data_IF_156997145312
#
_entry.id   IF_156997145312
#
_cell.length_a   1.000
_cell.length_b   1.000
_cell.length_c   1.000
_cell.angle_alpha   90.00
_cell.angle_beta   90.00
_cell.angle_gamma   90.00
#
_symmetry.space_group_name_H-M   'P 1'
#
loop_
_entity.id
_entity.type
_entity.pdbx_description
1 polymer ?
#
# COMPACT_ATOMS: atom_id res chain seq x y z
N UNK A 1 -2.37 33.69 2.07
CA UNK A 1 -1.45 33.29 3.20
C UNK A 1 -2.01 33.88 4.42
N UNK A 2 -1.46 33.49 5.39
CA UNK A 2 -1.58 33.85 6.97
C UNK A 2 -0.74 34.24 6.74
N UNK A 3 -0.44 35.30 8.29
CA UNK A 3 0.58 35.84 8.71
C UNK A 3 0.79 35.16 9.83
N UNK A 4 2.39 34.52 9.97
CA UNK A 4 3.01 33.84 10.59
C UNK A 4 3.66 34.03 12.05
N UNK A 5 3.18 35.35 12.31
CA UNK A 5 2.69 36.20 13.75
C UNK A 5 1.71 36.02 14.39
N UNK A 6 0.56 35.99 13.32
CA UNK A 6 -1.64 35.88 13.69
C UNK A 6 -1.13 34.81 15.26
N UNK A 7 -1.76 35.78 15.89
CA UNK A 7 -2.38 34.91 17.41
C UNK A 7 -3.54 34.24 17.23
N UNK A 8 -3.79 32.63 17.68
CA UNK A 8 -4.79 31.99 17.62
C UNK A 8 -6.13 33.04 17.70
N UNK A 9 -6.33 33.83 18.29
CA UNK A 9 -7.74 34.89 18.15
C UNK A 9 -7.72 35.53 16.46
N UNK A 10 -6.76 35.62 15.98
CA UNK A 10 -6.50 36.13 14.72
C UNK A 10 -6.63 35.14 13.46
N UNK A 11 -7.07 33.89 13.95
CA UNK A 11 -6.86 32.63 12.80
C UNK A 11 -8.43 32.98 12.15
N UNK A 12 -8.84 32.66 10.93
CA UNK A 12 -10.37 32.64 10.56
C UNK A 12 -10.68 31.28 11.16
N UNK A 13 -12.19 30.64 11.40
CA UNK A 13 -12.36 29.51 11.09
C UNK A 13 -12.51 28.72 9.79
N UNK A 14 -12.70 27.30 10.26
CA UNK A 14 -12.30 26.40 9.00
C UNK A 14 -13.25 26.74 7.78
N UNK A 15 -12.81 26.66 6.90
CA UNK A 15 -13.43 27.22 5.64
C UNK A 15 -14.16 25.47 5.40
N UNK A 16 -15.38 26.11 4.36
CA UNK A 16 -16.10 24.48 4.09
C UNK A 16 -15.01 23.82 2.93
N UNK A 17 -15.45 22.29 3.54
CA UNK A 17 -14.67 21.08 3.07
C UNK A 17 -14.29 20.96 1.94
N UNK A 18 -15.20 21.24 0.39
CA UNK A 18 -15.66 21.70 -1.08
C UNK A 18 -14.84 22.79 -1.03
N UNK A 19 -14.41 24.00 -0.94
CA UNK A 19 -13.82 24.78 -0.88
C UNK A 19 -12.33 25.04 -0.91
N UNK A 20 -11.98 23.75 0.14
CA UNK A 20 -10.50 23.67 0.31
C UNK A 20 -10.16 22.60 -0.56
N UNK A 21 -11.16 21.92 -1.31
CA UNK A 21 -10.63 20.61 -2.11
C UNK A 21 -10.83 21.62 -3.92
N UNK A 22 -11.31 22.79 -3.57
CA UNK A 22 -11.31 23.01 -4.88
C UNK A 22 -9.95 23.84 -5.09
N UNK A 23 -10.34 24.68 -3.99
CA UNK A 23 -8.45 25.88 -3.76
C UNK A 23 -6.85 24.74 -3.61
N UNK A 24 -7.03 23.43 -3.35
CA UNK A 24 -6.07 22.99 -3.54
C UNK A 24 -5.84 22.02 -5.21
N UNK A 25 -7.38 21.34 -5.95
CA UNK A 25 -7.57 21.34 -7.22
C UNK A 25 -6.78 22.85 -7.82
N UNK A 26 -7.09 23.87 -7.65
CA UNK A 26 -6.71 25.14 -8.27
C UNK A 26 -5.14 25.34 -8.06
N UNK A 27 -4.34 24.89 -7.04
CA UNK A 27 -2.91 25.05 -6.71
C UNK A 27 -2.35 23.59 -6.89
N UNK A 28 -2.81 22.81 -7.70
CA UNK A 28 -2.22 21.54 -7.93
C UNK A 28 -2.52 21.46 -9.57
N UNK A 29 -3.33 22.44 -10.02
CA UNK A 29 -3.03 22.87 -11.27
C UNK A 29 -2.12 23.60 -11.95
N UNK A 30 -2.17 24.77 -10.84
CA UNK A 30 -1.24 26.16 -11.27
C UNK A 30 0.49 25.13 -11.18
N UNK A 31 0.53 24.34 -10.65
CA UNK A 31 1.67 23.70 -10.05
C UNK A 31 2.39 22.65 -11.19
N UNK A 32 1.31 21.90 -11.54
CA UNK A 32 1.32 21.04 -13.09
C UNK A 32 1.32 21.58 -13.99
N UNK A 33 0.98 22.89 -14.32
CA UNK A 33 1.37 24.04 -15.26
C UNK A 33 2.87 24.23 -15.61
N UNK A 34 3.91 24.37 -14.86
CA UNK A 34 5.01 24.58 -14.84
C UNK A 34 6.24 23.25 -14.16
N UNK A 35 5.36 22.15 -13.57
CA UNK A 35 6.60 21.13 -13.21
C UNK A 35 6.84 19.91 -14.57
N UNK A 36 7.93 19.66 -14.43
CA UNK A 36 7.98 18.36 -16.04
C UNK A 36 7.28 17.12 -15.62
N UNK A 37 6.42 16.63 -16.78
CA UNK A 37 5.44 14.92 -16.54
C UNK A 37 6.79 14.21 -15.51
N UNK A 38 8.01 14.54 -15.84
CA UNK A 38 8.75 13.31 -15.24
C UNK A 38 10.51 13.67 -14.97
N UNK A 39 11.00 13.56 -14.20
CA UNK A 39 12.31 13.65 -13.87
C UNK A 39 13.04 12.52 -14.24
N UNK A 40 14.87 12.65 -13.75
CA UNK A 40 15.68 11.94 -13.75
C UNK A 40 15.54 10.97 -12.68
N UNK A 41 15.88 9.64 -12.82
CA UNK A 41 15.71 8.44 -11.65
C UNK A 41 16.40 8.76 -10.39
N UNK A 42 17.76 9.54 -10.46
CA UNK A 42 18.80 9.54 -9.17
C UNK A 42 17.70 11.18 -8.60
N UNK A 43 16.37 11.86 -9.09
CA UNK A 43 15.56 12.93 -8.04
C UNK A 43 14.28 12.53 -8.28
N UNK A 44 14.08 10.82 -8.61
CA UNK A 44 13.16 10.45 -8.24
C UNK A 44 11.66 11.17 -7.39
N UNK A 45 12.43 11.40 -6.43
CA UNK A 45 11.48 12.27 -5.13
C UNK A 45 11.15 13.42 -5.34
N UNK A 46 11.27 14.26 -6.14
CA UNK A 46 11.00 15.74 -6.72
C UNK A 46 9.64 15.70 -7.10
N UNK A 47 8.66 16.81 -6.93
CA UNK A 47 7.11 16.98 -7.72
C UNK A 47 7.31 17.17 -9.00
N UNK A 48 6.44 16.48 -9.76
CA UNK A 48 5.98 16.23 -10.52
C UNK A 48 5.08 16.96 -11.46
N UNK A 49 4.60 17.46 -12.66
CA UNK A 49 3.14 17.17 -13.28
C UNK A 49 2.49 16.36 -13.21
N UNK A 50 2.90 14.56 -12.95
CA UNK A 50 2.29 13.50 -13.34
C UNK A 50 1.78 13.58 -12.09
N UNK A 51 2.17 13.78 -10.76
CA UNK A 51 2.10 13.80 -9.28
C UNK A 51 1.10 14.85 -8.50
N UNK A 52 1.01 15.64 -9.72
CA UNK A 52 0.25 17.01 -9.05
C UNK A 52 -1.04 16.16 -9.59
N UNK A 53 -1.33 16.01 -10.71
CA UNK A 53 -2.56 14.85 -11.36
C UNK A 53 -2.81 14.05 -10.70
N UNK A 54 -2.20 12.71 -10.17
CA UNK A 54 -2.60 11.87 -9.28
C UNK A 54 -3.19 12.60 -8.13
N UNK A 55 -2.68 13.60 -7.58
CA UNK A 55 -3.20 13.95 -6.56
C UNK A 55 -4.19 14.30 -6.36
N UNK A 56 -3.89 14.92 -7.62
CA UNK A 56 -5.91 16.04 -7.74
C UNK A 56 -6.71 14.99 -7.61
N UNK A 57 -6.80 13.88 -8.72
CA UNK A 57 -7.32 12.55 -8.75
C UNK A 57 -7.61 11.81 -7.44
N UNK A 58 -7.47 11.63 -6.57
CA UNK A 58 -7.07 11.42 -4.97
C UNK A 58 -8.31 11.81 -4.62
N UNK A 59 -7.86 13.53 -4.36
CA UNK A 59 -8.18 14.33 -3.81
C UNK A 59 -9.83 14.49 -3.65
N UNK A 60 -10.34 14.44 -5.37
CA UNK A 60 -11.48 14.23 -5.63
C UNK A 60 -12.35 12.84 -5.59
N UNK A 61 -11.80 12.21 -5.86
CA UNK A 61 -12.20 10.75 -4.46
C UNK A 61 -12.83 10.62 -3.41
N UNK A 62 -11.69 11.04 -2.65
CA UNK A 62 -12.21 11.59 -1.30
C UNK A 62 -13.09 12.54 -1.18
N UNK A 63 -13.28 13.60 -1.86
CA UNK A 63 -14.21 14.34 -1.82
C UNK A 63 -15.80 13.91 -2.43
N UNK A 64 -15.89 12.65 -3.35
CA UNK A 64 -17.16 11.97 -4.00
C UNK A 64 -16.96 11.23 -2.80
N UNK A 65 -16.43 10.63 -1.90
CA UNK A 65 -16.92 9.75 -0.86
C UNK A 65 -17.80 9.84 -0.05
N UNK A 66 -18.83 9.11 0.63
CA UNK A 66 -19.96 9.50 1.59
C UNK A 66 -20.13 10.44 2.51
N UNK A 67 -18.68 10.49 3.25
CA UNK A 67 -18.95 10.78 4.52
C UNK A 67 -18.72 12.16 3.98
N UNK A 68 -18.40 12.30 2.40
CA UNK A 68 -18.18 14.18 2.29
C UNK A 68 -19.10 14.60 0.71
N UNK A 69 -19.68 13.44 0.97
CA UNK A 69 -21.16 13.77 0.02
C UNK A 69 -22.39 13.61 0.35
N UNK A 70 -22.92 14.09 1.51
CA UNK A 70 -24.04 14.05 1.96
C UNK A 70 -24.18 13.49 3.28
N UNK A 71 -23.11 12.32 3.52
CA UNK A 71 -23.40 11.25 4.37
C UNK A 71 -22.61 11.67 6.11
N UNK A 72 -22.22 13.21 6.11
CA UNK A 72 -21.60 13.52 6.90
C UNK A 72 -22.21 13.20 8.75
N UNK A 73 -21.53 12.20 9.52
CA UNK A 73 -21.93 11.94 10.76
C UNK A 73 -22.32 12.91 11.65
N UNK A 74 -21.74 14.01 11.30
CA UNK A 74 -21.93 15.36 12.78
C UNK A 74 -22.84 16.42 12.47
N UNK A 75 -23.87 16.21 12.34
CA UNK A 75 -25.40 17.05 12.19
C UNK A 75 -24.87 18.76 12.61
N UNK A 76 -24.12 18.70 13.59
CA UNK A 76 -23.91 20.15 14.09
C UNK A 76 -22.44 20.73 13.51
N UNK A 77 -21.88 20.06 12.82
CA UNK A 77 -20.59 20.55 12.27
C UNK A 77 -20.65 21.57 11.70
N UNK A 78 -20.64 22.78 12.06
CA UNK A 78 -20.76 24.47 11.76
C UNK A 78 -19.89 25.43 12.51
N UNK A 79 -19.46 26.71 11.41
CA UNK A 79 -18.64 27.39 12.32
C UNK A 79 -20.04 28.16 13.07
N UNK A 80 -19.70 28.74 13.87
CA UNK A 80 -20.18 30.01 14.62
C UNK A 80 -19.97 31.55 13.82
N UNK A 81 -18.71 31.62 13.96
CA UNK A 81 -18.64 33.18 13.80
C UNK A 81 -17.59 33.24 12.21
N UNK A 82 -17.90 32.46 11.64
CA UNK A 82 -17.21 32.35 10.14
C UNK A 82 -18.10 31.81 9.07
N UNK A 83 -17.93 32.38 7.74
CA UNK A 83 -18.87 32.24 6.62
C UNK A 83 -18.11 31.52 5.52
N UNK A 84 -17.98 30.48 4.74
CA UNK A 84 -16.90 30.28 3.73
C UNK A 84 -17.37 30.90 2.39
N UNK A 85 -17.18 31.38 1.47
CA UNK A 85 -17.68 32.47 0.63
C UNK A 85 -18.10 31.37 -0.47
N UNK A 86 -19.46 31.56 -0.58
CA UNK A 86 -20.49 30.23 -1.19
C UNK A 86 -21.08 29.23 -0.54
N UNK A 87 -20.53 29.07 0.65
CA UNK A 87 -21.31 28.05 1.82
C UNK A 87 -21.80 28.48 3.15
N UNK A 88 -21.74 29.60 3.20
CA UNK A 88 -22.20 29.83 4.59
C UNK A 88 -21.43 29.36 5.76
N UNK A 89 -22.10 29.17 6.64
CA UNK A 89 -21.37 28.59 8.25
C UNK A 89 -21.64 27.06 7.71
N UNK A 90 -21.60 26.83 7.46
CA UNK A 90 -21.30 25.10 6.84
C UNK A 90 -19.95 24.91 7.11
N UNK A 91 -19.32 23.51 7.21
CA UNK A 91 -18.50 22.99 6.68
C UNK A 91 -17.81 21.85 6.24
N UNK A 92 -19.08 21.08 5.93
CA UNK A 92 -19.22 19.56 4.98
C UNK A 92 -21.38 20.00 4.54
N UNK A 93 -21.19 19.48 2.96
CA UNK A 93 -22.18 19.43 2.10
C UNK A 93 -22.96 17.94 2.51
N UNK A 94 -24.49 18.45 3.29
CA UNK A 94 -25.53 17.90 3.44
C UNK A 94 -25.97 16.78 2.33
N UNK A 95 -25.75 17.66 1.38
CA UNK A 95 -26.40 17.30 0.35
C UNK A 95 -26.10 16.01 -0.89
N UNK A 96 -26.18 15.30 -1.39
CA UNK A 96 -25.80 14.09 -2.31
C UNK A 96 -25.47 15.08 -3.43
N UNK A 97 -24.55 15.34 -4.13
CA UNK A 97 -23.92 15.67 -5.41
C UNK A 97 -23.34 14.11 -6.64
N UNK A 98 -23.98 14.18 -7.42
CA UNK A 98 -23.66 12.72 -8.27
C UNK A 98 -22.72 13.66 -9.04
N UNK A 99 -22.28 14.95 -9.53
CA UNK A 99 -21.10 15.33 -10.06
C UNK A 99 -19.79 15.17 -9.43
N UNK A 100 -19.52 14.66 -7.96
CA UNK A 100 -18.63 14.52 -7.30
C UNK A 100 -17.44 13.56 -8.32
N UNK A 101 -18.61 12.09 -8.35
CA UNK A 101 -17.72 11.10 -8.74
C UNK A 101 -17.89 11.11 -10.32
N UNK A 102 -18.28 12.54 -10.90
CA UNK A 102 -17.88 11.98 -12.63
C UNK A 102 -16.72 13.18 -12.75
N UNK A 103 -16.26 14.33 -11.70
CA UNK A 103 -15.30 14.76 -11.44
C UNK A 103 -14.29 14.20 -11.33
N UNK A 104 -14.34 13.02 -10.04
CA UNK A 104 -13.52 11.82 -9.55
C UNK A 104 -13.15 11.16 -10.80
N UNK A 105 -14.04 10.93 -11.75
CA UNK A 105 -14.11 9.71 -12.61
C UNK A 105 -12.74 10.71 -13.70
N UNK A 106 -12.99 11.95 -14.29
CA UNK A 106 -12.57 12.53 -15.10
C UNK A 106 -11.05 12.64 -14.70
N UNK A 107 -10.78 13.09 -13.66
CA UNK A 107 -9.41 13.08 -12.91
C UNK A 107 -8.65 12.00 -13.30
N UNK A 108 -9.24 10.97 -12.55
CA UNK A 108 -8.91 9.48 -12.25
C UNK A 108 -8.13 9.30 -13.62
N UNK A 109 -9.37 9.67 -14.90
CA UNK A 109 -8.46 9.14 -16.55
C UNK A 109 -7.69 10.14 -17.10
N UNK A 110 -7.77 11.39 -16.53
CA UNK A 110 -6.42 12.38 -16.87
C UNK A 110 -5.12 12.02 -16.44
N UNK A 111 -5.05 11.58 -14.97
CA UNK A 111 -4.17 11.10 -14.12
C UNK A 111 -3.31 10.28 -14.93
N UNK A 112 -4.50 8.99 -15.09
CA UNK A 112 -3.72 7.60 -15.73
C UNK A 112 -3.12 7.84 -17.18
N UNK A 113 -4.30 8.29 -17.88
CA UNK A 113 -3.69 8.82 -19.04
C UNK A 113 -2.44 9.29 -19.33
N UNK A 114 -1.91 10.88 -18.50
CA UNK A 114 -0.89 11.46 -18.25
C UNK A 114 0.22 10.66 -18.29
N UNK A 115 0.01 10.05 -16.31
CA UNK A 115 1.23 9.04 -16.75
C UNK A 115 2.27 8.06 -17.39
N UNK A 116 1.13 7.28 -18.06
CA UNK A 116 1.67 6.43 -19.16
C UNK A 116 1.58 6.74 -20.24
N UNK A 117 1.34 7.97 -20.80
CA UNK A 117 2.13 8.89 -21.90
C UNK A 117 2.81 9.38 -21.69
N UNK A 118 3.30 10.54 -20.52
CA UNK A 118 3.79 11.34 -20.78
C UNK A 118 4.85 11.16 -19.10
N UNK A 119 4.17 11.06 -18.17
CA UNK A 119 5.06 10.50 -17.03
C UNK A 119 6.17 8.95 -17.07
N UNK A 120 5.85 8.88 -17.99
CA UNK A 120 6.99 7.67 -18.22
C UNK A 120 6.26 6.35 -17.52
N UNK A 121 5.53 6.21 -16.72
CA UNK A 121 5.04 5.29 -15.37
C UNK A 121 4.24 3.82 -16.86
N UNK A 122 4.74 2.63 -15.58
CA UNK A 122 4.07 1.51 -16.68
C UNK A 122 4.08 0.72 -15.29
N UNK A 123 2.84 -0.66 -15.21
CA UNK A 123 3.03 -1.27 -14.43
C UNK A 123 4.00 -2.26 -14.28
N UNK A 124 4.70 -2.52 -13.00
CA UNK A 124 5.78 -3.40 -12.66
C UNK A 124 5.28 -4.71 -12.70
N UNK A 125 6.42 -5.33 -13.61
CA UNK A 125 6.28 -7.15 -13.96
C UNK A 125 4.79 -7.11 -14.87
N UNK A 126 4.58 -6.56 -15.83
CA UNK A 126 3.38 -6.36 -16.81
C UNK A 126 3.96 -6.04 -18.38
N UNK A 127 3.67 -6.75 -18.98
CA UNK A 127 3.90 -6.75 -20.09
C UNK A 127 2.25 -6.11 -21.02
N UNK A 128 2.24 -4.47 -21.53
CA UNK A 128 0.95 -4.12 -21.81
C UNK A 128 0.94 -4.60 -23.01
N UNK A 129 1.65 -4.83 -23.89
CA UNK A 129 1.47 -5.13 -25.64
C UNK A 129 0.76 -6.47 -25.83
N UNK A 130 1.51 -7.66 -25.22
CA UNK A 130 0.84 -8.53 -24.63
C UNK A 130 -0.29 -9.13 -23.53
N UNK A 131 -0.13 -7.75 -22.75
CA UNK A 131 -1.01 -7.97 -21.77
C UNK A 131 -0.96 -9.49 -20.36
N UNK A 132 0.50 -9.48 -20.71
CA UNK A 132 0.62 -10.61 -19.65
C UNK A 132 1.54 -10.35 -18.90
N UNK A 133 1.50 -11.36 -17.86
CA UNK A 133 2.93 -11.14 -16.58
C UNK A 133 3.92 -11.26 -17.50
N UNK A 134 5.13 -10.46 -16.84
CA UNK A 134 6.63 -10.19 -17.27
C UNK A 134 7.26 -10.50 -16.23
N UNK A 135 8.21 -10.91 -16.27
CA UNK A 135 9.04 -11.64 -15.09
C UNK A 135 10.06 -11.08 -15.13
N UNK A 136 11.40 -10.81 -16.41
CA UNK A 136 12.17 -9.95 -16.55
C UNK A 136 12.72 -8.80 -15.71
N UNK A 137 12.59 -8.64 -14.85
CA UNK A 137 12.95 -7.33 -14.11
C UNK A 137 12.87 -8.48 -12.44
N UNK A 138 12.42 -9.33 -12.47
CA UNK A 138 12.16 -9.99 -11.04
C UNK A 138 13.47 -11.18 -11.35
N UNK A 139 13.30 -11.60 -12.54
CA UNK A 139 14.40 -12.42 -12.45
C UNK A 139 15.98 -11.79 -12.58
N UNK A 140 16.12 -10.64 -13.40
CA UNK A 140 17.43 -9.65 -13.16
C UNK A 140 17.56 -9.15 -11.85
N UNK A 141 16.62 -8.86 -11.34
CA UNK A 141 16.73 -8.43 -9.37
C UNK A 141 16.98 -9.80 -8.49
N UNK A 142 16.29 -10.93 -8.44
CA UNK A 142 16.67 -11.89 -8.29
C UNK A 142 18.01 -12.59 -8.29
N UNK A 143 18.47 -12.34 -9.74
CA UNK A 143 20.29 -13.09 -10.34
C UNK A 143 21.34 -11.90 -9.65
N UNK A 144 20.62 -10.44 -9.53
CA UNK A 144 21.63 -9.65 -8.68
C UNK A 144 21.56 -9.96 -7.36
N UNK A 145 20.75 -10.54 -6.12
CA UNK A 145 20.82 -10.95 -5.31
C UNK A 145 21.14 -12.27 -5.04
N UNK A 146 21.36 -12.94 -6.01
CA UNK A 146 22.06 -14.06 -5.48
C UNK A 146 20.98 -15.35 -5.23
N UNK A 147 19.87 -14.35 -5.79
CA UNK A 147 18.43 -15.47 -5.12
C UNK A 147 18.05 -16.89 -6.22
N UNK A 148 17.57 -17.85 -5.85
CA UNK A 148 17.06 -18.79 -6.89
C UNK A 148 15.99 -19.38 -6.45
N UNK A 149 14.64 -19.11 -7.57
CA UNK A 149 13.64 -20.17 -7.19
C UNK A 149 13.54 -21.44 -5.84
N UNK A 150 14.75 -22.43 -6.16
CA UNK A 150 14.71 -23.47 -5.15
C UNK A 150 15.03 -23.25 -3.64
N UNK A 151 15.23 -21.28 -3.43
CA UNK A 151 15.43 -20.82 -2.34
C UNK A 151 13.80 -20.59 -1.94
N UNK A 152 13.41 -20.32 -2.40
CA UNK A 152 11.86 -19.64 -2.37
C UNK A 152 10.86 -20.86 -2.16
N UNK A 153 11.25 -22.17 -2.50
CA UNK A 153 10.40 -23.47 -2.38
C UNK A 153 10.01 -23.94 -0.68
N UNK A 154 8.69 -23.92 -0.57
CA UNK A 154 8.26 -24.38 1.04
C UNK A 154 7.27 -25.36 0.47
N UNK A 155 7.60 -26.33 1.41
CA UNK A 155 6.32 -27.42 1.20
C UNK A 155 5.45 -27.71 -0.35
N UNK A 156 4.49 -27.34 -0.95
CA UNK A 156 3.84 -27.87 -2.17
C UNK A 156 4.21 -26.60 -2.72
N UNK A 157 4.51 -25.46 -2.15
CA UNK A 157 4.04 -23.96 -3.02
C UNK A 157 5.85 -23.81 -4.20
N UNK A 158 5.79 -25.22 -5.02
CA UNK A 158 6.49 -25.28 -5.83
C UNK A 158 6.32 -24.78 -7.13
N UNK A 159 5.16 -24.06 -7.16
CA UNK A 159 4.80 -23.46 -8.92
C UNK A 159 6.18 -22.34 -9.29
N UNK A 160 6.83 -21.99 -10.36
CA UNK A 160 7.70 -21.42 -10.38
C UNK A 160 7.07 -19.80 -10.95
N UNK A 161 5.68 -20.08 -11.31
CA UNK A 161 4.89 -18.58 -11.53
C UNK A 161 4.57 -17.82 -10.45
N UNK A 162 3.72 -18.61 -9.49
CA UNK A 162 3.51 -18.49 -8.27
C UNK A 162 4.53 -17.64 -7.45
N UNK A 163 5.73 -18.98 -7.78
CA UNK A 163 6.51 -17.88 -6.76
C UNK A 163 7.36 -16.55 -7.05
N UNK A 164 7.70 -16.67 -8.53
CA UNK A 164 7.50 -15.18 -8.88
C UNK A 164 6.86 -13.89 -9.10
N UNK A 165 5.91 -14.74 -8.65
CA UNK A 165 4.42 -13.64 -8.19
C UNK A 165 4.78 -12.41 -6.92
N UNK A 166 4.97 -13.86 -6.17
CA UNK A 166 5.65 -13.50 -4.35
C UNK A 166 6.78 -12.44 -4.70
N UNK A 167 7.65 -12.62 -5.42
CA UNK A 167 8.96 -12.10 -5.51
C UNK A 167 8.58 -10.47 -6.51
N UNK A 168 7.59 -10.53 -7.09
CA UNK A 168 7.31 -9.28 -7.84
C UNK A 168 6.62 -8.53 -6.93
N UNK A 169 5.43 -8.98 -6.18
CA UNK A 169 4.74 -8.22 -5.18
C UNK A 169 5.92 -7.84 -3.79
N UNK A 170 6.76 -8.16 -3.57
CA UNK A 170 7.62 -8.13 -3.02
C UNK A 170 8.66 -6.71 -3.27
N UNK A 171 8.80 -6.69 -4.43
CA UNK A 171 10.05 -6.21 -5.28
C UNK A 171 9.19 -4.71 -5.62
N UNK A 172 7.51 -5.23 -5.47
CA UNK A 172 6.94 -3.55 -6.24
C UNK A 172 7.11 -3.06 -5.04
N UNK A 173 7.40 -3.17 -3.84
CA UNK A 173 7.20 -2.07 -2.47
C UNK A 173 8.76 -1.99 -2.23
N UNK A 174 9.49 -2.78 -2.31
CA UNK A 174 10.70 -2.36 -2.44
C UNK A 174 11.87 -1.70 -2.97
N UNK A 175 11.68 -2.13 -4.37
CA UNK A 175 12.38 -1.38 -5.50
C UNK A 175 12.12 0.17 -6.02
N UNK A 176 12.54 0.90 -6.67
CA UNK A 176 12.99 2.31 -6.81
C UNK A 176 12.77 2.09 -8.32
N UNK A 177 12.59 3.51 -9.30
CA UNK A 177 12.68 3.80 -10.66
C UNK A 177 14.07 3.17 -11.70
N UNK A 178 15.18 3.03 -10.79
CA UNK A 178 16.31 2.71 -11.07
C UNK A 178 16.24 1.45 -11.57
N UNK A 179 15.93 0.86 -10.40
CA UNK A 179 15.67 -0.98 -10.31
C UNK A 179 14.73 -1.52 -11.35
N UNK A 180 13.67 -0.49 -12.11
CA UNK A 180 13.30 -0.88 -13.32
C UNK A 180 11.41 -0.23 -13.06
N UNK A 181 11.30 -0.42 -11.88
CA UNK A 181 10.10 -0.08 -11.16
C UNK A 181 9.26 1.41 -11.71
N UNK A 182 8.38 1.25 -12.54
CA UNK A 182 8.28 2.49 -12.78
C UNK A 182 6.44 2.65 -12.40
N UNK A 183 5.74 1.81 -11.38
CA UNK A 183 4.61 1.70 -11.11
C UNK A 183 4.73 2.96 -9.92
N UNK A 184 5.27 3.32 -9.31
CA UNK A 184 5.46 4.47 -8.36
C UNK A 184 4.78 5.82 -8.92
N UNK A 185 3.84 6.17 -8.75
CA UNK A 185 4.25 7.96 -8.61
C UNK A 185 4.73 8.50 -8.03
N UNK A 186 4.82 8.64 -6.85
CA UNK A 186 5.68 9.17 -5.66
C UNK A 186 5.75 8.40 -4.56
N UNK A 187 6.87 8.45 -3.84
CA UNK A 187 7.18 7.65 -2.92
C UNK A 187 8.09 8.44 -1.53
N UNK A 188 7.97 8.43 -0.15
CA UNK A 188 8.83 8.94 0.53
C UNK A 188 10.06 8.20 0.42
N UNK A 189 10.73 9.37 0.88
CA UNK A 189 12.20 8.92 0.71
C UNK A 189 12.98 8.54 2.00
N UNK A 190 13.82 8.32 2.61
CA UNK A 190 14.86 8.35 3.64
C UNK A 190 14.14 8.00 5.18
N UNK A 191 12.47 8.09 4.92
CA UNK A 191 12.35 8.15 6.51
C UNK A 191 12.02 6.20 7.05
N UNK A 192 12.24 5.66 6.02
CA UNK A 192 11.90 4.00 7.26
C UNK A 192 13.11 3.40 7.65
N UNK A 193 14.31 3.60 8.00
CA UNK A 193 15.52 2.79 8.28
C UNK A 193 15.04 2.50 10.09
N UNK A 194 14.52 3.65 11.09
CA UNK A 194 14.11 2.92 12.21
C UNK A 194 13.13 2.33 12.26
N UNK A 195 11.85 2.22 11.05
CA UNK A 195 10.56 1.60 11.38
C UNK A 195 10.64 0.23 10.90
N UNK A 196 11.35 -0.29 9.87
CA UNK A 196 11.58 -1.74 9.33
C UNK A 196 11.86 -2.59 10.46
N UNK A 197 12.77 -2.34 11.05
CA UNK A 197 13.36 -3.09 12.27
C UNK A 197 12.41 -3.35 13.16
N UNK A 198 10.99 -2.39 13.16
CA UNK A 198 10.06 -2.85 14.41
C UNK A 198 8.74 -3.62 13.85
N UNK A 199 8.42 -3.95 12.65
CA UNK A 199 7.94 -5.09 11.44
C UNK A 199 8.54 -6.12 11.51
N UNK A 200 9.70 -6.30 11.49
CA UNK A 200 9.87 -7.55 11.51
C UNK A 200 10.19 -8.41 12.40
N UNK A 201 10.34 -9.71 11.63
CA UNK A 201 9.86 -10.70 13.26
C UNK A 201 11.45 -10.86 13.41
N UNK A 202 10.86 -11.34 15.14
CA UNK A 202 12.24 -11.28 16.24
C UNK A 202 13.18 -12.18 15.91
N UNK A 203 14.65 -11.58 15.87
CA UNK A 203 16.26 -12.39 15.50
C UNK A 203 15.93 -12.60 14.04
N UNK A 204 15.96 -11.55 13.18
CA UNK A 204 15.64 -11.98 11.77
C UNK A 204 16.95 -11.32 11.17
N UNK A 205 17.59 -10.34 12.24
CA UNK A 205 18.92 -9.92 11.83
C UNK A 205 20.08 -10.22 11.98
N UNK A 206 21.04 -10.43 11.34
CA UNK A 206 22.59 -10.74 11.99
C UNK A 206 23.14 -9.40 12.08
N UNK A 207 23.86 -9.31 12.47
CA UNK A 207 24.68 -8.48 13.20
C UNK A 207 26.43 -8.52 12.50
N UNK A 208 27.64 -7.86 12.79
CA UNK A 208 28.62 -8.17 12.50
C UNK A 208 29.27 -9.62 12.90
N UNK A 209 28.85 -9.72 14.14
CA UNK A 209 29.70 -10.63 14.78
C UNK A 209 28.65 -12.37 14.82
N UNK A 210 28.04 -12.65 14.03
CA UNK A 210 26.77 -13.28 13.73
C UNK A 210 25.54 -13.80 14.59
N UNK A 211 25.57 -12.67 15.77
CA UNK A 211 24.50 -12.98 16.48
C UNK A 211 23.44 -12.42 15.81
N UNK A 212 22.10 -13.15 15.98
CA UNK A 212 20.69 -12.90 15.66
C UNK A 212 20.44 -11.44 16.92
N UNK A 213 19.90 -10.61 16.09
CA UNK A 213 19.73 -9.01 16.40
C UNK A 213 18.38 -8.40 15.73
N UNK A 214 17.77 -7.67 16.22
CA UNK A 214 16.55 -6.79 15.78
C UNK A 214 15.25 -7.54 15.31
N UNK A 215 14.53 -6.85 14.48
CA UNK A 215 13.22 -7.40 14.73
C UNK A 215 12.39 -7.40 16.04
N UNK A 216 10.91 -6.56 16.28
CA UNK A 216 10.57 -6.22 17.66
C UNK A 216 8.96 -6.85 17.48
N UNK A 217 8.48 -7.41 16.31
CA UNK A 217 7.13 -7.90 15.60
C UNK A 217 6.19 -6.36 16.43
N UNK A 218 6.56 -5.46 16.19
CA UNK A 218 5.95 -4.31 17.05
C UNK A 218 4.54 -3.94 16.13
N UNK A 219 4.36 -4.42 15.10
CA UNK A 219 3.44 -4.69 14.19
C UNK A 219 2.52 -5.97 14.01
N UNK A 220 1.71 -6.35 14.36
CA UNK A 220 1.33 -7.64 13.91
C UNK A 220 -0.38 -7.74 13.05
N UNK A 221 -0.95 -8.64 11.98
CA UNK A 221 -1.44 -8.16 11.25
C UNK A 221 -2.74 -8.40 12.09
N UNK A 222 -4.07 -7.79 12.11
CA UNK A 222 -5.13 -8.06 12.50
C UNK A 222 -5.86 -9.39 11.22
N UNK A 223 -6.19 -10.31 12.60
CA UNK A 223 -7.13 -11.14 11.55
C UNK A 223 -8.37 -10.84 10.75
N UNK A 224 -8.94 -10.00 10.80
CA UNK A 224 -9.50 -9.00 9.77
C UNK A 224 -8.71 -8.85 8.51
N UNK A 225 -8.06 -8.29 8.40
CA UNK A 225 -6.66 -7.79 7.38
C UNK A 225 -6.39 -9.18 6.72
N UNK A 226 -5.80 -10.52 7.85
CA UNK A 226 -5.46 -12.18 6.96
C UNK A 226 -6.63 -12.09 6.19
N UNK A 227 -7.96 -12.12 6.75
CA UNK A 227 -9.22 -12.59 6.41
C UNK A 227 -9.50 -11.99 4.69
N UNK A 228 -8.89 -10.85 4.62
CA UNK A 228 -9.62 -10.17 2.84
C UNK A 228 -8.42 -10.00 2.32
N UNK A 229 -7.14 -11.07 2.30
CA UNK A 229 -6.65 -11.94 1.47
C UNK A 229 -7.34 -12.85 0.61
N UNK A 230 -6.98 -13.17 -0.25
CA UNK A 230 -7.71 -14.42 -1.40
C UNK A 230 -6.82 -15.53 -0.79
N UNK A 231 -8.09 -16.57 -1.45
CA UNK A 231 -7.57 -17.92 -1.37
C UNK A 231 -6.29 -17.91 -2.75
N UNK A 232 -5.67 -19.41 -2.43
CA UNK A 232 -5.57 -19.57 -4.01
C UNK A 232 -6.24 -19.55 -5.33
N UNK A 233 -7.64 -19.43 -4.96
CA UNK A 233 -8.75 -19.61 -6.25
C UNK A 233 -9.19 -18.54 -6.55
N UNK A 234 -8.78 -17.04 -5.88
CA UNK A 234 -9.12 -15.84 -6.45
C UNK A 234 -10.58 -15.60 -5.14
N UNK A 235 -10.71 -16.14 -4.05
CA UNK A 235 -11.97 -15.63 -3.69
C UNK A 235 -11.67 -15.32 -2.13
N UNK A 236 -12.66 -14.81 -1.37
CA UNK A 236 -12.03 -14.67 0.31
C UNK A 236 -12.47 -15.72 0.91
N UNK A 237 -12.23 -16.13 1.56
CA UNK A 237 -11.90 -16.94 2.69
C UNK A 237 -13.38 -17.93 3.05
N UNK A 238 -13.72 -16.39 2.85
CA UNK A 238 -15.44 -17.28 3.74
C UNK A 238 -16.45 -17.33 2.45
N UNK A 239 -16.10 -17.08 1.29
CA UNK A 239 -16.86 -17.62 0.00
C UNK A 239 -15.88 -18.65 -0.83
N UNK A 240 -14.90 -19.06 -0.59
CA UNK A 240 -14.31 -20.45 -0.84
C UNK A 240 -14.69 -21.50 -0.50
N UNK A 241 -15.49 -22.65 -0.80
CA UNK A 241 -15.71 -23.87 0.07
C UNK A 241 -14.77 -24.72 0.04
N UNK A 242 -13.42 -24.36 -0.90
CA UNK A 242 -12.31 -25.29 -1.06
C UNK A 242 -11.49 -25.01 0.48
N UNK A 243 -11.64 -23.64 1.26
CA UNK A 243 -10.49 -23.21 1.46
C UNK A 243 -10.65 -23.55 3.37
N UNK A 244 -9.98 -23.55 4.09
CA UNK A 244 -10.81 -24.46 5.43
C UNK A 244 -11.85 -23.14 6.59
N UNK A 245 -12.50 -24.00 7.33
CA UNK A 245 -13.64 -23.18 7.91
C UNK A 245 -12.68 -22.50 9.32
N UNK A 246 -13.55 -21.20 9.45
CA UNK A 246 -12.95 -20.76 10.65
C UNK A 246 -12.54 -21.35 12.02
N UNK A 247 -13.38 -22.69 12.20
CA UNK A 247 -13.10 -23.05 13.27
C UNK A 247 -11.72 -24.00 13.45
N UNK A 248 -11.05 -24.15 12.20
CA UNK A 248 -10.15 -24.76 11.66
C UNK A 248 -8.54 -24.62 11.43
N UNK A 249 -8.65 -22.76 11.64
CA UNK A 249 -7.65 -21.95 10.88
C UNK A 249 -6.57 -22.18 11.65
N UNK A 250 -6.56 -22.51 13.53
CA UNK A 250 -5.33 -22.77 13.63
C UNK A 250 -4.53 -23.53 14.01
N UNK A 251 -5.25 -25.00 13.23
CA UNK A 251 -5.09 -26.42 13.28
C UNK A 251 -4.05 -26.55 11.90
N UNK A 252 -2.74 -27.44 12.46
CA UNK A 252 -1.81 -27.63 11.49
C UNK A 252 -2.67 -27.60 9.96
N UNK A 253 -1.75 -27.20 8.66
CA UNK A 253 -2.07 -28.07 7.69
C UNK A 253 -1.82 -29.05 7.32
N UNK A 254 -0.93 -29.60 8.74
CA UNK A 254 -0.49 -30.91 7.84
C UNK A 254 0.59 -31.58 6.88
N UNK A 255 1.44 -29.83 6.60
CA UNK A 255 2.55 -29.99 5.40
C UNK A 255 3.69 -30.84 6.40
N UNK A 256 5.09 -30.79 5.81
CA UNK A 256 5.99 -31.46 6.52
C UNK A 256 6.73 -29.94 7.36
N UNK A 257 6.27 -28.67 7.10
CA UNK A 257 6.23 -28.18 8.40
C UNK A 257 5.02 -28.06 9.11
N UNK A 258 5.00 -28.45 10.27
CA UNK A 258 3.95 -28.72 11.27
C UNK A 258 3.54 -27.44 11.89
N UNK A 259 4.09 -26.25 11.68
CA UNK A 259 3.88 -24.95 12.39
C UNK A 259 3.25 -23.86 11.67
N UNK A 260 3.05 -24.63 9.85
CA UNK A 260 1.83 -23.64 9.28
C UNK A 260 0.79 -24.45 9.30
N UNK A 261 -0.32 -22.95 9.75
CA UNK A 261 -1.64 -23.17 10.19
C UNK A 261 -2.30 -23.24 8.23
N UNK A 262 -3.47 -23.79 9.16
CA UNK A 262 -4.73 -24.12 8.13
C UNK A 262 -4.98 -22.33 7.54
N UNK A 263 -4.79 -21.65 8.40
CA UNK A 263 -5.24 -20.56 8.39
C UNK A 263 -4.32 -19.20 6.73
N UNK A 264 -2.70 -19.75 6.85
CA UNK A 264 -1.73 -19.34 6.22
C UNK A 264 -1.33 -20.14 4.88
N UNK A 265 -2.20 -21.37 4.84
CA UNK A 265 -1.83 -22.36 3.49
C UNK A 265 -3.09 -22.08 2.47
N UNK A 266 -2.56 -22.56 1.33
CA UNK A 266 -3.59 -22.32 -0.11
C UNK A 266 -4.32 -20.70 0.13
N UNK A 267 -3.17 -19.94 -0.10
CA UNK A 267 -3.40 -18.02 -0.12
C UNK A 267 -2.45 -17.62 -1.28
N UNK A 268 -3.25 -16.63 -1.55
CA UNK A 268 -2.75 -16.03 -3.07
C UNK A 268 -1.48 -15.57 -2.76
N UNK A 269 -0.61 -15.09 -4.33
CA UNK A 269 0.78 -14.73 -3.62
C UNK A 269 0.82 -13.29 -3.03
N UNK A 270 0.05 -12.28 -2.76
CA UNK A 270 -0.24 -10.99 -2.26
C UNK A 270 -0.19 -11.61 -0.72
N UNK A 271 -0.26 -12.83 -0.22
CA UNK A 271 -0.76 -13.04 1.15
C UNK A 271 0.83 -13.28 1.63
N UNK A 272 1.79 -14.06 0.83
CA UNK A 272 3.23 -13.96 0.94
C UNK A 272 3.90 -13.53 0.98
N UNK A 273 3.50 -12.10 0.45
CA UNK A 273 4.50 -11.23 0.10
C UNK A 273 4.64 -10.25 0.82
N UNK A 274 3.01 -10.45 1.82
CA UNK A 274 2.95 -9.45 3.10
C UNK A 274 2.57 -9.58 4.15
N UNK A 275 2.64 -11.13 4.42
CA UNK A 275 2.51 -11.48 5.95
C UNK A 275 3.92 -12.48 6.28
N UNK A 276 4.69 -12.37 6.91
CA UNK A 276 5.74 -13.32 7.72
C UNK A 276 4.98 -14.39 8.90
N UNK A 277 4.96 -15.79 8.77
CA UNK A 277 4.41 -16.34 9.83
C UNK A 277 5.31 -17.53 10.30
N UNK A 278 5.31 -18.46 11.02
CA UNK A 278 5.99 -19.39 11.47
C UNK A 278 5.34 -20.29 10.17
N UNK A 279 7.07 -20.91 10.24
CA UNK A 279 7.30 -22.10 8.87
C UNK A 279 7.19 -21.40 7.65
N UNK A 280 7.16 -20.28 7.25
CA UNK A 280 7.43 -19.64 6.11
C UNK A 280 8.84 -19.05 5.63
N UNK A 281 9.30 -18.77 4.91
CA UNK A 281 10.45 -18.17 4.09
C UNK A 281 10.29 -17.01 4.26
N UNK A 282 10.70 -15.99 5.01
CA UNK A 282 10.57 -14.41 4.81
C UNK A 282 11.41 -14.15 3.79
N UNK A 283 12.85 -14.11 4.11
CA UNK A 283 13.59 -13.81 2.69
C UNK A 283 15.12 -14.49 2.59
N UNK A 284 15.36 -15.29 1.33
CA UNK A 284 16.23 -16.12 1.31
C UNK A 284 17.84 -15.70 1.62
N UNK A 285 17.85 -14.97 1.26
CA UNK A 285 18.96 -13.78 1.58
C UNK A 285 19.67 -13.96 3.13
N UNK A 286 18.28 -13.50 4.06
CA UNK A 286 18.82 -13.39 5.33
C UNK A 286 19.03 -15.17 5.52
N UNK A 287 19.92 -15.86 5.79
CA UNK A 287 19.95 -17.31 5.99
C UNK A 287 19.48 -17.70 7.24
N UNK A 288 18.63 -18.83 6.98
CA UNK A 288 17.52 -19.62 7.35
C UNK A 288 17.66 -19.41 8.62
N UNK A 289 16.97 -18.83 8.97
CA UNK A 289 16.30 -18.41 11.01
C UNK A 289 15.28 -19.43 10.75
N UNK A 290 16.07 -21.14 11.35
CA UNK A 290 14.48 -21.84 11.87
C UNK A 290 13.70 -20.85 12.54
N UNK A 291 12.80 -20.92 12.42
CA UNK A 291 11.73 -20.19 13.25
C UNK A 291 11.44 -21.17 13.89
N UNK A 292 12.12 -21.54 14.67
CA UNK A 292 11.38 -22.58 15.92
C UNK A 292 10.81 -22.10 17.48
N UNK A 293 10.58 -20.81 17.51
CA UNK A 293 10.19 -19.87 18.44
C UNK A 293 9.17 -18.56 18.05
N UNK A 294 8.60 -18.49 16.94
CA UNK A 294 7.23 -18.04 16.82
C UNK A 294 6.30 -18.53 17.35
N UNK A 295 6.01 -18.79 18.41
CA UNK A 295 4.87 -19.31 19.02
C UNK A 295 4.25 -17.65 19.27
N UNK A 296 2.92 -17.63 18.65
CA UNK A 296 1.80 -16.87 18.33
C UNK A 296 2.14 -16.58 20.01
N UNK A 297 1.85 -15.29 20.65
CA UNK A 297 1.44 -15.49 22.31
C UNK A 297 -0.29 -16.33 22.37
N UNK A 298 -0.17 -17.36 23.11
CA UNK A 298 -1.33 -17.50 23.43
C UNK A 298 -2.14 -17.21 24.37
N UNK A 299 -1.45 -16.37 24.60
CA UNK A 299 -2.05 -14.97 25.76
C UNK A 299 -2.85 -13.80 25.27
N UNK A 300 -3.93 -14.29 24.67
CA UNK A 300 -4.90 -13.36 24.57
C UNK A 300 -6.17 -13.86 25.43
N UNK A 301 -5.35 -13.27 26.70
CA UNK A 301 -6.89 -13.55 27.84
C UNK A 301 -7.62 -12.22 27.55
N UNK A 302 -9.28 -12.69 27.23
CA UNK A 302 -10.18 -11.63 26.77
C UNK A 302 -10.42 -11.50 28.50
#
# INVERSE_FOLDING_TARGET
LYDANASGSDLPGRSHFDYCVDRIAQWLDEAAAVLPAKIDNTEWRRATSTICKALKARLFLYAASPIYNGSFPYPNWRNTNYETPGYGKELVSRTYDPQKWDRALAACKEALGFALNEGGCSLFGYNAASRTQDFTDIDRLMNAEGLTLDKLKIDDRTDENFLKSVMLMRYLLTTIPSDGNREFLWQMGDYMQGREVLIMPYNIIKDSNGSMQGGWVGSGATLYSIEHFYTKDGKLPEYDPEFTPKTEYFQSADLSNKNIIKLNHNREPRFYATFSFDGDQYSPIIVAVSYTHLTLPTNSRV
#
